data_IF_972287179605
#
_entry.id   IF_972287179605
#
_cell.length_a   1.000
_cell.length_b   1.000
_cell.length_c   1.000
_cell.angle_alpha   90.00
_cell.angle_beta   90.00
_cell.angle_gamma   90.00
#
_symmetry.space_group_name_H-M   'P 1'
#
loop_
_entity.id
_entity.type
_entity.pdbx_description
1 polymer ?
#
# COMPACT_ATOMS: atom_id res chain seq x y z
N UNK A 1 -12.57 -5.95 -21.68
CA UNK A 1 -12.47 -5.03 -20.56
C UNK A 1 -11.53 -5.82 -19.69
N UNK A 2 -10.10 -6.01 -19.34
CA UNK A 2 -9.61 -6.43 -18.28
C UNK A 2 -9.46 -5.36 -17.03
N UNK A 3 -10.49 -6.52 -15.99
CA UNK A 3 -10.55 -5.98 -14.49
C UNK A 3 -9.23 -6.27 -13.96
N UNK A 4 -8.68 -5.00 -13.60
CA UNK A 4 -7.29 -5.02 -12.96
C UNK A 4 -7.99 -5.54 -10.97
N UNK A 5 -7.30 -6.86 -10.63
CA UNK A 5 -8.03 -7.39 -9.47
C UNK A 5 -6.52 -7.31 -8.42
N UNK A 6 -7.07 -6.24 -7.76
CA UNK A 6 -6.23 -5.95 -6.31
C UNK A 6 -6.44 -6.66 -5.46
N UNK A 7 -5.57 -7.87 -4.78
CA UNK A 7 -5.77 -8.28 -3.45
C UNK A 7 -4.63 -7.50 -2.95
N UNK A 8 -5.56 -7.19 -1.64
CA UNK A 8 -5.09 -6.55 -0.58
C UNK A 8 -4.07 -7.19 0.12
N UNK A 9 -3.21 -7.04 0.64
CA UNK A 9 -2.14 -7.51 1.64
C UNK A 9 -2.27 -6.86 2.74
N UNK A 10 -1.90 -5.71 3.20
CA UNK A 10 -1.50 -5.53 4.38
C UNK A 10 -1.99 -3.64 4.18
N UNK A 11 -2.39 -3.21 5.59
CA UNK A 11 -2.32 -1.92 5.30
C UNK A 11 -2.07 -1.19 7.08
N UNK A 12 -1.66 0.24 6.93
CA UNK A 12 -1.25 0.77 8.30
C UNK A 12 -1.75 2.09 8.26
N UNK A 13 -2.13 2.53 9.75
CA UNK A 13 -2.19 3.98 9.95
C UNK A 13 -1.33 4.60 10.89
N UNK A 14 -0.57 5.81 10.31
CA UNK A 14 0.31 6.66 10.96
C UNK A 14 -0.04 7.63 10.85
N UNK A 15 -1.09 7.93 12.04
CA UNK A 15 -1.24 8.97 12.49
C UNK A 15 -2.70 9.76 11.33
N UNK A 16 -2.54 10.76 11.03
CA UNK A 16 -3.13 11.08 9.49
C UNK A 16 -2.63 10.77 8.05
N UNK A 17 -2.16 9.69 8.10
CA UNK A 17 -1.57 8.89 6.96
C UNK A 17 -2.16 7.49 6.54
N UNK A 18 -2.80 6.87 6.03
CA UNK A 18 -2.95 5.06 5.94
C UNK A 18 -1.78 5.28 4.63
N UNK A 19 -1.19 4.06 4.52
CA UNK A 19 -0.58 3.29 3.62
C UNK A 19 -1.33 2.03 3.43
N UNK A 20 -1.86 1.31 2.56
CA UNK A 20 -1.86 0.24 1.78
C UNK A 20 -1.05 -0.58 0.59
N UNK A 21 -1.22 -1.61 0.79
CA UNK A 21 -0.37 -2.44 -0.35
C UNK A 21 -1.17 -3.68 -0.89
N UNK A 22 -1.22 -3.71 -1.86
CA UNK A 22 -1.85 -4.87 -2.87
C UNK A 22 -0.67 -5.21 -3.99
N UNK A 23 -1.34 -6.61 -4.38
CA UNK A 23 -0.82 -6.96 -5.30
C UNK A 23 -1.66 -7.05 -6.51
N UNK A 24 -0.98 -6.91 -7.41
CA UNK A 24 -1.98 -7.38 -8.29
C UNK A 24 -1.38 -8.81 -9.16
N UNK A 25 -2.12 -10.10 -9.17
CA UNK A 25 -1.83 -11.61 -9.34
C UNK A 25 -1.12 -11.50 -10.70
N UNK A 26 -2.33 -11.11 -11.75
CA UNK A 26 -2.54 -11.46 -12.76
C UNK A 26 -0.96 -10.90 -14.01
N UNK A 27 -0.37 -9.01 -13.34
CA UNK A 27 0.61 -8.70 -14.08
C UNK A 27 2.19 -9.23 -12.94
N UNK A 28 1.56 -9.45 -11.44
CA UNK A 28 2.69 -10.01 -10.67
C UNK A 28 2.77 -8.45 -10.37
N UNK A 29 2.30 -7.25 -10.18
CA UNK A 29 2.96 -6.01 -9.67
C UNK A 29 2.22 -5.96 -8.21
N UNK A 30 3.25 -4.76 -7.89
CA UNK A 30 2.42 -4.34 -6.50
C UNK A 30 2.30 -2.85 -6.34
N UNK A 31 0.88 -2.41 -5.39
CA UNK A 31 0.80 -1.40 -5.39
C UNK A 31 0.96 -0.75 -4.11
N UNK A 32 0.98 0.32 -3.42
CA UNK A 32 0.96 1.18 -2.78
C UNK A 32 -0.15 2.34 -2.50
N UNK A 33 -0.63 2.16 -2.41
CA UNK A 33 -1.77 3.20 -1.58
C UNK A 33 -1.47 4.28 -0.37
N UNK A 34 -1.10 5.57 -0.60
CA UNK A 34 -0.99 6.50 0.13
C UNK A 34 -2.01 7.30 0.51
N UNK A 35 -3.19 7.60 1.73
CA UNK A 35 -3.86 8.39 1.99
C UNK A 35 -3.35 9.58 3.01
N UNK A 36 -3.44 10.80 2.98
CA UNK A 36 -3.02 11.61 3.77
C UNK A 36 -4.54 12.65 4.19
N UNK A 37 -4.98 12.70 5.03
CA UNK A 37 -5.74 14.08 5.30
C UNK A 37 -5.46 14.66 5.55
N UNK A 38 -5.78 16.01 5.40
CA UNK A 38 -4.99 17.24 5.81
C UNK A 38 -5.92 17.93 6.45
N UNK A 39 -5.90 19.11 6.84
CA UNK A 39 -7.10 19.95 7.26
C UNK A 39 -7.60 20.94 5.88
N UNK A 40 -8.53 20.04 5.74
CA UNK A 40 -10.11 20.17 4.61
C UNK A 40 -9.37 20.01 3.09
N UNK A 41 -8.61 18.93 3.21
CA UNK A 41 -8.01 17.86 1.71
C UNK A 41 -7.99 16.41 2.37
N UNK A 42 -8.19 15.84 1.27
CA UNK A 42 -7.62 14.03 1.42
C UNK A 42 -7.30 13.81 0.19
N UNK A 43 -5.81 13.72 0.12
CA UNK A 43 -4.61 13.52 -1.07
C UNK A 43 -4.49 11.79 -0.78
N UNK A 44 -4.64 11.04 -2.04
CA UNK A 44 -4.99 10.12 -2.55
C UNK A 44 -3.77 9.71 -3.29
N UNK A 45 -2.90 9.14 -3.42
CA UNK A 45 -2.13 8.15 -4.15
C UNK A 45 -1.12 6.99 -4.45
N UNK A 46 -1.39 6.48 -5.52
CA UNK A 46 -1.42 5.06 -5.76
C UNK A 46 -0.02 5.08 -6.95
N UNK A 47 1.40 4.38 -6.43
CA UNK A 47 1.90 3.96 -7.35
C UNK A 47 2.42 2.47 -7.16
N UNK A 48 3.15 2.15 -8.29
CA UNK A 48 3.38 0.90 -8.43
C UNK A 48 5.29 0.76 -7.65
N UNK A 49 5.21 -0.38 -6.60
CA UNK A 49 6.24 -0.19 -5.85
C UNK A 49 7.02 -2.00 -6.36
N UNK A 50 8.23 -1.89 -6.11
CA UNK A 50 8.86 -3.06 -6.12
C UNK A 50 8.81 -4.00 -4.89
N UNK A 51 8.66 -5.46 -5.45
CA UNK A 51 8.22 -6.75 -4.22
C UNK A 51 9.29 -6.03 -2.84
N UNK A 52 10.52 -5.84 -3.07
CA UNK A 52 11.17 -5.81 -1.98
C UNK A 52 10.90 -4.79 -0.75
N UNK A 53 10.69 -3.50 -1.83
CA UNK A 53 10.26 -2.49 -0.03
C UNK A 53 8.83 -3.30 0.23
N UNK A 54 7.83 -3.93 0.05
CA UNK A 54 6.78 -4.60 0.86
C UNK A 54 7.22 -5.26 1.42
N UNK A 55 8.00 -6.47 1.37
CA UNK A 55 8.60 -7.09 2.41
C UNK A 55 9.60 -6.66 3.50
N UNK A 56 10.37 -5.50 2.91
CA UNK A 56 10.67 -4.90 3.58
C UNK A 56 10.14 -4.01 4.93
N UNK A 57 8.41 -3.96 4.28
CA UNK A 57 7.64 -3.16 5.13
C UNK A 57 7.06 -4.00 6.41
N UNK A 58 6.94 -5.57 5.55
CA UNK A 58 6.06 -6.32 6.59
C UNK A 58 7.30 -7.07 7.93
N UNK A 59 8.67 -6.83 7.09
CA UNK A 59 9.75 -7.23 7.69
C UNK A 59 9.97 -6.26 9.40
N UNK A 60 10.00 -5.28 9.16
CA UNK A 60 9.80 -3.93 9.93
C UNK A 60 8.52 -4.27 11.02
N UNK A 61 7.58 -4.61 10.31
CA UNK A 61 6.59 -4.59 11.33
C UNK A 61 6.53 -6.00 12.15
N UNK A 62 7.31 -6.69 11.57
CA UNK A 62 7.42 -7.92 12.79
C UNK A 62 8.17 -7.99 13.37
N UNK A 63 9.08 -7.18 13.44
CA UNK A 63 10.61 -6.99 14.78
C UNK A 63 9.75 -5.96 15.80
N UNK A 64 8.71 -4.85 15.50
CA UNK A 64 8.12 -4.10 16.71
C UNK A 64 6.99 -4.71 17.58
N UNK A 65 7.17 -5.84 17.78
CA UNK A 65 6.30 -6.85 18.66
C UNK A 65 6.88 -7.36 20.20
#
# INVERSE_FOLDING_TARGET
>A
MLKIQLDFLFGDRLGNKGIWYFHDKNTNKFYKKIIKANEGDVTETIEEVPEELVENYMYQKKISY
#
